data_IF_638266107440
#
_entry.id   IF_638266107440
#
_cell.length_a   1.000
_cell.length_b   1.000
_cell.length_c   1.000
_cell.angle_alpha   90.00
_cell.angle_beta   90.00
_cell.angle_gamma   90.00
#
_symmetry.space_group_name_H-M   'P 1'
#
loop_
_entity.id
_entity.type
_entity.pdbx_description
1 polymer ?
#
# COMPACT_ATOMS: atom_id res chain seq x y z
N UNK A 1 -2.31 -71.86 18.14
CA UNK A 1 -0.97 -70.76 17.84
C UNK A 1 -1.59 -69.95 16.56
N UNK A 2 -2.48 -69.04 16.32
CA UNK A 2 -2.19 -67.76 15.00
C UNK A 2 -3.51 -67.14 15.48
N UNK A 3 -3.31 -65.91 16.07
CA UNK A 3 -3.83 -64.73 15.54
C UNK A 3 -3.56 -63.53 16.69
N UNK A 4 -2.52 -62.78 16.57
CA UNK A 4 -1.91 -61.92 17.45
C UNK A 4 -1.50 -61.03 15.97
N UNK A 5 -1.60 -60.76 14.93
CA UNK A 5 -0.99 -60.02 13.81
C UNK A 5 -1.76 -59.64 13.26
N UNK A 6 -3.09 -59.12 13.76
CA UNK A 6 -4.76 -57.98 13.02
C UNK A 6 -4.73 -57.00 13.95
N UNK A 7 -4.67 -56.56 14.88
CA UNK A 7 -5.00 -55.67 15.40
C UNK A 7 -4.09 -54.41 16.04
N UNK A 8 -2.84 -54.59 15.39
CA UNK A 8 -1.47 -53.52 14.92
C UNK A 8 -1.70 -52.82 14.15
N UNK A 9 -2.93 -52.96 12.73
CA UNK A 9 -2.99 -52.23 11.74
C UNK A 9 -4.02 -50.90 11.83
N UNK A 10 -4.71 -51.16 12.84
CA UNK A 10 -6.06 -50.04 12.76
C UNK A 10 -6.17 -49.07 13.39
N UNK A 11 -4.76 -48.58 14.59
CA UNK A 11 -3.90 -47.63 15.68
C UNK A 11 -3.55 -46.37 14.77
N UNK A 12 -3.14 -46.66 13.53
CA UNK A 12 -2.55 -45.63 12.46
C UNK A 12 -3.35 -44.37 11.86
N UNK A 13 -4.69 -44.68 11.70
CA UNK A 13 -5.35 -44.10 11.53
C UNK A 13 -6.20 -42.69 11.91
N UNK A 14 -6.15 -42.79 13.37
CA UNK A 14 -6.63 -41.43 13.96
C UNK A 14 -5.55 -40.73 14.70
N UNK A 15 -5.92 -39.50 14.10
CA UNK A 15 -5.34 -38.41 14.51
C UNK A 15 -4.70 -37.41 13.69
N UNK A 16 -4.59 -37.70 12.64
CA UNK A 16 -4.09 -36.22 11.74
C UNK A 16 -5.55 -35.51 12.68
N UNK A 17 -5.58 -34.37 13.55
CA UNK A 17 -6.25 -33.32 13.71
C UNK A 17 -5.86 -32.61 12.55
N UNK A 18 -7.04 -32.89 11.83
CA UNK A 18 -6.78 -32.00 10.33
C UNK A 18 -7.25 -29.92 10.91
N UNK A 19 -5.66 -29.74 11.03
CA UNK A 19 -5.76 -28.16 11.00
C UNK A 19 -6.68 -27.42 10.06
N UNK A 20 -7.18 -26.54 10.77
CA UNK A 20 -8.24 -26.25 9.41
C UNK A 20 -7.52 -25.07 8.82
N UNK A 21 -7.96 -25.82 7.68
CA UNK A 21 -7.62 -24.62 6.48
C UNK A 21 -7.62 -23.02 6.39
N UNK A 22 -6.58 -22.14 6.20
CA UNK A 22 -6.67 -20.77 5.85
C UNK A 22 -8.19 -20.46 5.50
N UNK A 23 -8.83 -21.13 4.41
CA UNK A 23 -9.76 -21.30 3.89
C UNK A 23 -10.83 -20.83 4.56
N UNK A 24 -11.00 -22.58 5.51
CA UNK A 24 -12.07 -22.32 6.52
C UNK A 24 -12.46 -21.39 7.59
N UNK A 25 -10.98 -21.14 8.13
CA UNK A 25 -10.90 -20.08 8.90
C UNK A 25 -11.27 -18.95 8.17
N UNK A 26 -10.95 -18.11 7.31
CA UNK A 26 -11.48 -17.17 6.71
C UNK A 26 -13.18 -17.54 6.30
N UNK A 27 -13.55 -18.34 5.79
CA UNK A 27 -15.11 -18.82 5.77
C UNK A 27 -16.21 -18.63 7.23
N UNK A 28 -15.70 -18.92 7.93
CA UNK A 28 -16.27 -19.42 9.35
C UNK A 28 -16.19 -17.73 10.18
N UNK A 29 -14.47 -17.50 10.37
CA UNK A 29 -13.98 -16.43 11.24
C UNK A 29 -14.31 -14.41 10.40
N UNK A 30 -14.04 -14.72 9.05
CA UNK A 30 -13.61 -13.27 8.52
C UNK A 30 -14.64 -12.57 7.85
N UNK A 31 -14.97 -13.64 6.88
CA UNK A 31 -16.22 -13.48 6.05
C UNK A 31 -17.63 -12.90 6.79
N UNK A 32 -17.96 -13.41 7.45
CA UNK A 32 -18.94 -13.12 8.29
C UNK A 32 -18.55 -11.47 8.92
N UNK A 33 -17.76 -11.15 9.15
CA UNK A 33 -17.60 -9.70 10.04
C UNK A 33 -17.43 -8.44 8.48
N UNK A 34 -17.22 -9.09 7.42
CA UNK A 34 -16.85 -8.29 6.44
C UNK A 34 -18.54 -7.33 6.11
N UNK A 35 -18.51 -6.19 5.99
CA UNK A 35 -19.76 -5.36 5.92
C UNK A 35 -19.90 -5.15 4.46
N UNK A 36 -20.36 -6.66 3.35
CA UNK A 36 -20.54 -6.46 2.18
C UNK A 36 -22.74 -6.94 2.41
N UNK A 37 -23.02 -6.51 1.49
CA UNK A 37 -24.45 -7.15 0.96
C UNK A 37 -24.10 -8.77 0.63
N UNK A 38 -23.04 -8.56 -0.07
CA UNK A 38 -22.40 -10.04 -0.96
C UNK A 38 -21.02 -10.05 -1.14
N UNK A 39 -20.72 -11.18 -0.90
CA UNK A 39 -19.31 -12.09 -1.29
C UNK A 39 -19.29 -13.18 -1.98
N UNK A 40 -19.21 -13.43 -3.34
CA UNK A 40 -19.27 -14.79 -4.35
C UNK A 40 -17.58 -14.47 -4.84
N UNK A 41 -17.76 -15.92 -5.09
CA UNK A 41 -16.39 -16.06 -6.33
C UNK A 41 -16.37 -17.62 -7.30
N UNK A 42 -15.72 -17.80 -7.88
CA UNK A 42 -16.29 -18.78 -9.30
C UNK A 42 -14.81 -19.80 -8.72
N UNK A 43 -13.95 -19.60 -7.67
CA UNK A 43 -12.90 -20.47 -7.19
C UNK A 43 -12.31 -20.40 -5.56
N UNK A 44 -12.36 -21.18 -5.05
CA UNK A 44 -11.47 -21.25 -4.15
C UNK A 44 -10.38 -21.93 -4.04
N UNK A 45 -9.23 -21.78 -3.62
CA UNK A 45 -8.16 -22.92 -2.57
C UNK A 45 -7.40 -22.61 -1.49
N UNK A 46 -7.33 -23.56 -0.82
CA UNK A 46 -6.31 -23.45 0.83
C UNK A 46 -5.15 -23.55 0.46
N UNK A 47 -3.84 -22.67 1.15
CA UNK A 47 -3.26 -22.20 1.31
C UNK A 47 -2.20 -22.98 2.78
N UNK A 48 -2.62 -23.68 2.86
CA UNK A 48 -2.17 -24.34 4.34
C UNK A 48 -3.79 -23.73 5.32
N UNK A 49 -2.98 -23.53 6.47
CA UNK A 49 -3.59 -23.27 7.61
C UNK A 49 -4.00 -21.53 7.88
N UNK A 50 -2.60 -20.71 7.54
CA UNK A 50 -2.69 -19.43 7.10
C UNK A 50 -2.79 -18.41 5.83
N UNK A 51 -3.98 -19.21 4.97
CA UNK A 51 -3.54 -18.38 3.41
C UNK A 51 -4.48 -19.26 2.81
N UNK A 52 -5.20 -18.27 1.47
CA UNK A 52 -6.15 -18.81 0.46
C UNK A 52 -5.90 -17.95 -0.55
N UNK A 53 -7.06 -18.76 -1.62
CA UNK A 53 -6.81 -18.08 -2.92
C UNK A 53 -8.46 -18.32 -3.24
N UNK A 54 -9.07 -17.09 -3.67
CA UNK A 54 -10.49 -16.79 -4.36
C UNK A 54 -9.96 -16.34 -5.98
N UNK A 55 -11.14 -16.98 -6.63
CA UNK A 55 -11.20 -16.65 -7.96
C UNK A 55 -12.02 -15.64 -8.50
N UNK A 56 -12.63 -14.87 -9.37
CA UNK A 56 -13.63 -14.47 -9.95
C UNK A 56 -14.65 -13.70 -8.65
N UNK A 57 -14.05 -13.02 -8.19
CA UNK A 57 -14.82 -12.47 -7.08
C UNK A 57 -15.37 -11.82 -7.19
N UNK A 58 -16.46 -11.59 -6.82
CA UNK A 58 -17.55 -10.26 -6.57
C UNK A 58 -17.78 -9.69 -5.20
N UNK A 59 -18.00 -8.53 -4.85
CA UNK A 59 -18.12 -8.28 -3.65
C UNK A 59 -19.07 -6.64 -4.01
N UNK A 60 -20.25 -7.00 -3.37
CA UNK A 60 -21.62 -5.37 -3.63
C UNK A 60 -20.96 -4.93 -1.71
N UNK A 61 -20.22 -3.87 -1.82
CA UNK A 61 -20.85 -2.59 -0.76
C UNK A 61 -22.15 -2.43 -0.91
N UNK A 62 -22.52 -2.04 0.68
CA UNK A 62 -23.65 -1.29 0.70
C UNK A 62 -23.54 0.12 0.81
N UNK A 63 -24.89 1.15 0.22
CA UNK A 63 -24.49 2.31 0.57
C UNK A 63 -23.82 2.98 1.36
N UNK A 64 -23.32 3.97 1.60
CA UNK A 64 -22.50 3.98 2.69
C UNK A 64 -22.36 5.65 1.80
N UNK A 65 -21.51 6.55 3.47
CA UNK A 65 -21.53 8.25 3.16
C UNK A 65 -20.19 8.23 1.83
N UNK A 66 -18.92 7.27 1.71
CA UNK A 66 -18.22 6.78 0.58
C UNK A 66 -18.56 5.88 -0.72
N UNK A 67 -19.41 5.68 -0.40
CA UNK A 67 -20.02 5.52 -1.71
C UNK A 67 -21.31 6.22 -2.65
N UNK A 68 -21.48 7.75 -1.79
CA UNK A 68 -22.17 8.32 -2.27
C UNK A 68 -23.47 8.19 -2.35
N UNK A 69 -23.45 6.75 -1.49
CA UNK A 69 -25.04 6.23 -0.89
C UNK A 69 -24.98 5.32 -1.61
N UNK A 70 -24.67 5.02 -2.71
CA UNK A 70 -24.55 3.71 -4.02
C UNK A 70 -24.04 2.48 -3.52
N UNK A 71 -25.31 1.16 -3.97
CA UNK A 71 -24.68 0.30 -4.33
C UNK A 71 -23.29 0.12 -5.08
N UNK A 72 -22.17 -0.26 -4.34
CA UNK A 72 -21.34 -0.31 -5.27
C UNK A 72 -20.94 -1.66 -5.62
N UNK A 73 -20.31 -2.20 -7.02
CA UNK A 73 -20.13 -3.64 -7.11
C UNK A 73 -18.96 -3.56 -7.26
N UNK A 74 -18.07 -4.31 -6.98
CA UNK A 74 -16.47 -4.91 -7.21
C UNK A 74 -16.33 -5.70 -8.01
N UNK A 75 -15.49 -6.01 -8.81
CA UNK A 75 -14.77 -7.44 -9.16
C UNK A 75 -13.46 -7.66 -9.04
N UNK A 76 -12.83 -8.72 -8.46
CA UNK A 76 -11.81 -8.82 -8.33
C UNK A 76 -10.98 -10.56 -9.12
N UNK A 77 -10.24 -10.31 -10.00
CA UNK A 77 -9.60 -11.48 -10.63
C UNK A 77 -9.30 -12.39 -9.80
N UNK A 78 -8.45 -11.95 -8.98
CA UNK A 78 -7.81 -13.34 -7.96
C UNK A 78 -7.69 -12.56 -6.71
N UNK A 79 -8.11 -12.70 -5.42
CA UNK A 79 -7.45 -12.80 -4.43
C UNK A 79 -6.60 -13.54 -4.24
N UNK A 80 -5.12 -13.53 -3.23
CA UNK A 80 -4.17 -14.41 -2.73
C UNK A 80 -4.52 -13.59 -1.31
N UNK A 81 -4.41 -14.79 -0.22
CA UNK A 81 -4.00 -14.28 1.33
C UNK A 81 -2.74 -15.35 1.23
N UNK A 82 -1.54 -15.30 1.37
CA UNK A 82 -0.60 -15.71 1.51
C UNK A 82 -0.55 -16.50 3.13
N UNK A 83 -0.86 -15.55 4.02
CA UNK A 83 -0.72 -15.90 5.45
C UNK A 83 -1.63 -14.24 5.76
N UNK A 84 -2.07 -15.09 7.13
CA UNK A 84 -2.93 -13.72 8.03
C UNK A 84 -3.40 -14.40 9.15
N UNK A 85 -3.34 -13.48 10.51
CA UNK A 85 -3.23 -13.83 11.71
C UNK A 85 -4.91 -14.26 12.37
N UNK A 86 -5.24 -15.15 11.87
CA UNK A 86 -6.60 -15.37 11.95
C UNK A 86 -6.69 -15.55 13.02
N UNK A 87 -6.35 -15.62 14.33
CA UNK A 87 -6.09 -15.88 15.55
C UNK A 87 -6.79 -14.24 16.22
N UNK A 88 -6.28 -13.07 15.93
CA UNK A 88 -6.36 -12.08 15.46
C UNK A 88 -8.20 -11.34 15.14
N UNK A 89 -7.58 -12.17 13.71
CA UNK A 89 -9.29 -11.62 12.94
C UNK A 89 -10.55 -11.93 13.32
N UNK A 90 -10.54 -12.96 14.27
CA UNK A 90 -11.66 -13.30 14.81
C UNK A 90 -13.04 -12.17 15.53
N UNK A 91 -13.83 -12.71 14.94
CA UNK A 91 -14.90 -11.09 15.23
C UNK A 91 -14.97 -11.44 17.29
N UNK A 92 -14.24 -12.43 18.07
CA UNK A 92 -13.95 -12.31 19.24
C UNK A 92 -13.21 -11.31 19.82
N UNK A 93 -12.18 -11.19 18.77
CA UNK A 93 -11.25 -10.56 19.10
C UNK A 93 -11.14 -9.01 18.37
N UNK A 94 -12.09 -7.94 19.16
CA UNK A 94 -11.73 -6.09 18.92
C UNK A 94 -10.73 -5.94 19.22
N UNK A 95 -10.23 -6.38 20.06
CA UNK A 95 -8.81 -5.46 20.80
C UNK A 95 -8.05 -5.24 20.29
N UNK A 96 -7.43 -6.91 19.78
CA UNK A 96 -5.94 -6.77 18.98
C UNK A 96 -5.82 -6.52 17.93
N UNK A 97 -4.97 -5.99 17.11
CA UNK A 97 -4.87 -5.50 15.58
C UNK A 97 -3.68 -7.13 15.29
N UNK A 98 -4.09 -7.64 14.06
CA UNK A 98 -3.49 -8.65 13.11
C UNK A 98 -1.79 -8.56 13.22
N UNK A 99 -1.02 -9.71 13.83
CA UNK A 99 0.47 -9.28 14.06
C UNK A 99 0.94 -9.81 12.24
N UNK A 100 0.17 -10.19 11.46
CA UNK A 100 0.95 -10.23 10.01
C UNK A 100 -0.41 -10.08 9.05
N UNK A 101 -0.03 -9.71 8.14
CA UNK A 101 -1.10 -9.91 6.66
C UNK A 101 -0.28 -9.68 5.60
N UNK A 102 -0.40 -10.75 4.98
CA UNK A 102 0.62 -11.22 3.42
C UNK A 102 -0.57 -11.32 2.24
N UNK A 103 -1.02 -10.15 1.68
CA UNK A 103 -1.98 -10.37 0.73
C UNK A 103 -1.82 -9.59 -0.70
N UNK A 104 -2.54 -10.28 -2.03
CA UNK A 104 -2.41 -9.73 -2.90
C UNK A 104 -3.98 -9.50 -3.82
N UNK A 105 -4.67 -8.52 -4.23
CA UNK A 105 -6.00 -7.90 -5.03
C UNK A 105 -5.38 -8.16 -6.42
N UNK A 106 -5.66 -8.64 -7.22
CA UNK A 106 -4.94 -8.44 -8.53
C UNK A 106 -6.36 -8.72 -9.52
N UNK A 107 -6.11 -7.50 -10.64
CA UNK A 107 -7.41 -6.83 -11.63
C UNK A 107 -8.66 -6.77 -10.69
N UNK A 108 -8.67 -5.43 -9.86
CA UNK A 108 -9.78 -4.78 -8.64
C UNK A 108 -10.72 -3.94 -10.30
N UNK A 109 -11.60 -4.22 -10.30
CA UNK A 109 -12.38 -3.06 -10.90
C UNK A 109 -13.25 -3.42 -10.17
N UNK A 110 -14.05 -1.67 -10.63
CA UNK A 110 -15.14 -1.14 -9.64
C UNK A 110 -16.65 -0.91 -10.87
N UNK A 111 -17.83 -0.78 -10.23
CA UNK A 111 -19.02 -0.22 -11.48
C UNK A 111 -18.54 1.38 -11.57
N UNK A 112 -19.44 1.61 -12.51
CA UNK A 112 -19.60 3.36 -12.82
C UNK A 112 -18.98 3.71 -11.58
N UNK A 113 -20.04 3.77 -10.38
CA UNK A 113 -20.27 4.71 -9.03
C UNK A 113 -18.51 4.53 -8.08
N UNK A 114 -17.94 2.79 -8.04
CA UNK A 114 -16.48 2.70 -7.77
C UNK A 114 -15.70 3.87 -8.76
N UNK A 115 -15.81 3.85 -9.69
CA UNK A 115 -14.97 4.09 -11.16
C UNK A 115 -14.86 6.10 -10.78
N UNK A 116 -15.63 6.48 -10.28
CA UNK A 116 -15.97 7.59 -10.78
C UNK A 116 -15.22 8.64 -10.43
N UNK A 117 -14.59 8.17 -8.84
CA UNK A 117 -13.45 9.18 -8.50
C UNK A 117 -12.21 9.18 -9.38
N UNK A 118 -11.80 7.54 -10.08
CA UNK A 118 -10.83 8.14 -10.87
C UNK A 118 -11.39 9.17 -12.57
N UNK A 119 -12.50 8.76 -12.54
CA UNK A 119 -12.95 9.35 -13.73
C UNK A 119 -12.68 11.09 -13.48
N UNK A 120 -13.11 11.33 -12.10
CA UNK A 120 -12.94 12.81 -11.62
C UNK A 120 -11.55 13.74 -11.81
N UNK A 121 -10.74 12.41 -11.65
CA UNK A 121 -9.19 12.68 -12.15
C UNK A 121 -8.75 12.52 -13.49
N UNK A 122 -9.52 12.18 -14.96
CA UNK A 122 -9.59 11.95 -15.96
C UNK A 122 -8.92 10.86 -15.83
N UNK A 123 -8.58 10.20 -15.08
CA UNK A 123 -8.05 8.74 -14.97
C UNK A 123 -8.87 7.88 -15.71
N UNK A 124 -8.44 6.45 -16.65
CA UNK A 124 -9.70 5.56 -17.72
C UNK A 124 -9.82 4.61 -16.42
N UNK A 125 -10.70 3.80 -16.82
CA UNK A 125 -11.26 2.71 -16.11
C UNK A 125 -10.36 1.82 -16.01
N UNK A 126 -9.25 1.51 -15.18
CA UNK A 126 -8.54 0.26 -15.74
C UNK A 126 -8.44 -0.20 -14.56
N UNK A 127 -7.80 -1.70 -14.60
CA UNK A 127 -7.85 -2.52 -13.53
C UNK A 127 -6.88 -2.22 -12.32
N UNK A 128 -7.08 -2.46 -11.12
CA UNK A 128 -5.97 -2.28 -10.52
C UNK A 128 -5.81 -2.92 -9.75
N UNK A 129 -4.41 -3.56 -9.32
CA UNK A 129 -3.99 -4.54 -8.36
C UNK A 129 -3.19 -3.52 -7.44
N UNK A 130 -3.66 -4.77 -6.22
CA UNK A 130 -2.71 -4.33 -4.70
C UNK A 130 -2.14 -5.31 -3.61
N UNK A 131 -1.33 -5.12 -3.02
CA UNK A 131 -0.24 -5.99 -2.22
C UNK A 131 -0.23 -5.31 -1.02
N UNK A 132 -0.08 -5.94 -0.28
CA UNK A 132 0.10 -5.74 1.04
C UNK A 132 1.04 -6.71 2.01
N UNK A 133 1.97 -6.31 2.61
CA UNK A 133 2.95 -7.02 3.35
C UNK A 133 3.24 -6.60 4.58
N UNK A 134 2.49 -6.79 5.82
CA UNK A 134 2.99 -6.13 7.46
C UNK A 134 2.98 -7.33 8.31
N UNK A 135 4.01 -7.47 9.02
CA UNK A 135 4.14 -7.29 9.93
C UNK A 135 4.17 -6.13 11.74
N UNK A 136 3.71 -6.84 12.97
CA UNK A 136 3.44 -6.31 13.76
C UNK A 136 4.61 -6.88 15.27
N UNK A 137 5.70 -6.71 15.42
CA UNK A 137 6.48 -7.26 16.44
C UNK A 137 5.70 -6.68 18.06
N UNK A 138 5.03 -7.60 18.18
CA UNK A 138 4.20 -7.22 19.93
C UNK A 138 5.26 -6.89 20.86
N UNK A 139 6.45 -7.81 20.50
CA UNK A 139 7.17 -7.67 22.19
C UNK A 139 8.37 -5.88 21.60
N UNK A 140 8.15 -5.97 20.42
CA UNK A 140 9.35 -4.65 20.32
C UNK A 140 8.33 -3.58 19.59
N UNK A 141 6.97 -3.54 19.90
CA UNK A 141 6.31 -2.38 19.50
C UNK A 141 6.96 -2.13 17.86
N UNK A 142 7.02 -3.00 17.30
CA UNK A 142 7.29 -2.58 16.23
C UNK A 142 6.87 -3.11 15.12
N UNK A 143 6.18 -2.37 13.98
CA UNK A 143 5.57 -2.18 12.90
C UNK A 143 6.10 -2.16 11.57
N UNK A 144 6.45 -3.12 10.47
CA UNK A 144 7.26 -3.27 9.45
C UNK A 144 6.35 -3.35 8.52
N UNK A 145 6.08 -2.59 7.81
CA UNK A 145 5.39 -2.30 6.66
C UNK A 145 6.23 -3.45 5.10
N UNK A 146 6.52 -4.08 4.75
CA UNK A 146 7.50 -4.94 3.95
C UNK A 146 7.25 -4.26 2.55
N UNK A 147 5.64 -4.26 2.86
CA UNK A 147 5.16 -3.79 0.74
C UNK A 147 3.85 -3.73 1.24
N UNK A 148 3.69 -2.40 0.96
CA UNK A 148 2.30 -1.75 0.32
C UNK A 148 2.46 -1.28 -0.97
N UNK A 149 1.65 -1.98 -1.89
CA UNK A 149 1.77 -1.61 -3.44
C UNK A 149 -0.23 -1.53 -4.24
N UNK A 150 0.46 -0.55 -5.16
CA UNK A 150 -1.27 -0.18 -5.38
C UNK A 150 -0.50 0.14 -7.21
N UNK A 151 -0.75 -0.71 -8.06
CA UNK A 151 -0.45 -0.33 -9.76
C UNK A 151 -2.21 -0.12 -10.53
N UNK A 152 -2.02 0.63 -10.59
CA UNK A 152 -2.74 1.15 -12.41
C UNK A 152 -2.31 0.43 -13.18
N UNK A 153 -2.90 -0.95 -14.22
CA UNK A 153 -2.08 -1.92 -15.03
C UNK A 153 -2.42 -0.74 -16.37
N UNK A 154 -1.16 -0.19 -17.02
CA UNK A 154 -0.64 0.10 -17.58
C UNK A 154 -0.21 1.64 -17.52
N UNK A 155 -0.57 2.43 -16.50
CA UNK A 155 -0.72 3.92 -16.48
C UNK A 155 0.61 3.89 -15.14
N UNK A 156 0.83 2.64 -14.42
CA UNK A 156 1.88 2.73 -13.11
C UNK A 156 2.07 2.69 -11.77
N UNK A 157 2.95 2.55 -10.61
CA UNK A 157 2.94 1.63 -9.81
C UNK A 157 3.32 2.31 -8.71
N UNK A 158 2.65 2.34 -7.22
CA UNK A 158 3.07 2.90 -6.32
C UNK A 158 3.16 2.04 -5.08
N UNK A 159 4.66 1.78 -4.86
CA UNK A 159 5.50 1.22 -3.72
C UNK A 159 5.49 2.32 -2.17
N UNK A 160 5.21 1.29 -1.71
CA UNK A 160 6.11 2.17 -0.07
C UNK A 160 6.14 0.89 1.00
N UNK A 161 6.80 1.39 1.40
CA UNK A 161 7.57 0.41 2.66
C UNK A 161 7.62 1.27 3.67
N UNK A 162 7.89 0.73 5.10
CA UNK A 162 8.23 1.46 6.54
C UNK A 162 8.49 0.77 7.30
N UNK A 163 9.05 1.13 8.66
CA UNK A 163 9.29 1.22 9.90
C UNK A 163 8.89 1.69 10.65
N UNK A 164 8.15 1.57 11.74
CA UNK A 164 7.69 2.25 12.80
C UNK A 164 7.70 1.22 14.65
N UNK A 165 8.47 2.24 14.74
CA UNK A 165 8.93 1.75 16.48
C UNK A 165 7.79 2.38 17.36
N UNK A 166 6.88 2.02 18.60
CA UNK A 166 6.03 2.25 19.75
C UNK A 166 4.84 2.28 19.06
N UNK A 167 4.84 1.04 17.91
CA UNK A 167 3.05 0.92 17.95
C UNK A 167 2.46 -0.34 18.68
N UNK A 168 1.53 0.08 19.51
CA UNK A 168 0.68 -0.78 20.85
C UNK A 168 -0.44 -1.90 19.41
N UNK A 169 -0.34 -3.56 19.74
CA UNK A 169 -1.14 -4.35 19.25
C UNK A 169 -2.68 -4.11 19.42
N UNK A 170 -3.03 -3.11 20.43
CA UNK A 170 -4.16 -2.76 20.38
C UNK A 170 -4.82 -1.52 19.46
N UNK A 171 -6.47 -2.15 19.29
CA UNK A 171 -6.88 -0.88 18.57
C UNK A 171 -7.29 0.08 19.53
N UNK A 172 -7.38 0.42 20.76
CA UNK A 172 -8.12 1.37 21.46
C UNK A 172 -6.50 2.74 21.47
N UNK A 173 -5.63 1.64 21.60
CA UNK A 173 -4.13 2.44 22.01
C UNK A 173 -3.72 3.24 20.44
N UNK A 174 -4.04 2.72 19.32
CA UNK A 174 -3.90 3.66 17.97
C UNK A 174 -3.55 5.07 18.33
N UNK A 175 -4.50 5.39 18.97
CA UNK A 175 -4.62 7.45 19.11
C UNK A 175 -3.28 7.59 19.91
N UNK A 176 -2.74 6.77 20.98
CA UNK A 176 -1.34 6.89 21.43
C UNK A 176 0.05 6.29 20.58
N UNK A 177 0.01 5.82 19.50
CA UNK A 177 0.63 5.55 18.69
C UNK A 177 1.48 6.77 17.94
N UNK A 178 0.20 7.88 17.79
CA UNK A 178 0.83 9.19 17.11
C UNK A 178 1.91 10.30 18.08
N UNK A 179 1.59 10.13 19.10
CA UNK A 179 3.14 10.59 20.42
C UNK A 179 4.00 9.20 20.53
N UNK A 180 3.29 8.16 20.21
CA UNK A 180 5.15 7.20 20.98
C UNK A 180 5.77 6.53 19.71
N UNK A 181 4.96 7.04 18.58
CA UNK A 181 5.30 6.29 17.30
C UNK A 181 6.52 7.35 16.70
N UNK A 182 7.54 6.41 16.23
CA UNK A 182 8.72 7.13 15.54
C UNK A 182 9.01 5.91 14.49
N UNK A 183 8.95 7.07 13.37
CA UNK A 183 9.41 6.34 11.97
C UNK A 183 11.15 6.00 11.76
N UNK A 184 10.96 4.93 11.77
CA UNK A 184 12.45 4.07 11.56
C UNK A 184 13.16 4.61 10.43
N UNK A 185 12.72 4.11 9.18
CA UNK A 185 12.73 4.29 7.81
C UNK A 185 11.44 4.40 7.09
N UNK A 186 11.37 4.84 5.89
CA UNK A 186 10.30 4.52 4.62
C UNK A 186 10.97 4.59 3.41
N UNK A 187 10.41 4.07 2.33
CA UNK A 187 10.94 4.34 0.81
C UNK A 187 9.09 4.26 -0.22
N UNK A 188 8.95 4.87 -0.77
CA UNK A 188 8.04 5.52 -1.29
C UNK A 188 8.56 5.33 -2.95
N UNK A 189 8.52 4.66 -3.69
CA UNK A 189 9.00 4.29 -5.38
C UNK A 189 7.69 4.86 -6.13
N UNK A 190 7.79 5.64 -7.04
CA UNK A 190 6.63 5.89 -7.81
C UNK A 190 7.10 5.43 -9.09
N UNK A 191 6.62 4.25 -10.11
CA UNK A 191 7.05 3.76 -11.73
C UNK A 191 5.87 4.35 -12.27
N UNK A 192 6.18 5.15 -13.09
CA UNK A 192 5.15 5.99 -13.31
C UNK A 192 5.15 5.82 -15.63
N UNK A 193 3.81 5.21 -15.43
CA UNK A 193 4.32 4.69 -17.07
C UNK A 193 2.77 5.89 -17.63
N UNK A 194 2.74 6.84 -17.09
CA UNK A 194 1.72 7.79 -18.18
C UNK A 194 1.00 8.73 -17.02
N UNK A 195 0.73 7.98 -15.88
CA UNK A 195 -0.18 8.31 -15.09
C UNK A 195 -0.34 9.66 -14.55
N UNK A 196 0.80 10.25 -14.74
CA UNK A 196 1.59 11.73 -13.74
C UNK A 196 0.76 12.37 -15.45
N UNK A 197 1.02 12.21 -16.74
CA UNK A 197 0.52 12.68 -18.04
C UNK A 197 -0.73 12.79 -18.00
N UNK A 198 -1.48 11.86 -17.87
CA UNK A 198 -3.11 11.90 -17.71
C UNK A 198 -3.87 13.15 -16.75
N UNK A 199 -3.07 12.80 -15.27
CA UNK A 199 -2.94 13.84 -14.40
C UNK A 199 -3.20 15.14 -14.82
N UNK A 200 -2.16 15.68 -15.43
CA UNK A 200 -1.55 16.80 -15.44
C UNK A 200 -2.98 17.45 -17.12
N UNK A 201 -2.89 16.26 -17.91
CA UNK A 201 -3.83 16.38 -19.17
C UNK A 201 -4.83 16.78 -18.40
N UNK A 202 -5.52 16.01 -17.74
CA UNK A 202 -7.33 16.10 -16.93
C UNK A 202 -7.00 17.73 -16.15
N UNK A 203 -6.29 17.88 -15.21
CA UNK A 203 -6.29 18.91 -14.55
C UNK A 203 -5.88 20.51 -15.11
N UNK A 204 -5.11 20.58 -16.13
CA UNK A 204 -4.60 21.73 -16.91
C UNK A 204 -5.85 22.11 -17.89
N UNK A 205 -6.51 20.80 -18.53
CA UNK A 205 -8.03 21.02 -19.07
C UNK A 205 -9.44 21.77 -18.12
N UNK A 206 -9.07 21.13 -16.92
CA UNK A 206 -10.52 21.75 -15.84
C UNK A 206 -9.86 22.92 -15.40
N UNK A 207 -8.97 23.82 -15.77
CA UNK A 207 -8.46 24.94 -15.56
C UNK A 207 -8.42 25.87 -16.59
N UNK A 208 -8.56 25.09 -17.63
CA UNK A 208 -8.37 25.98 -19.16
C UNK A 208 -7.15 26.36 -18.96
N UNK A 209 -5.72 25.29 -18.94
CA UNK A 209 -4.78 25.65 -19.14
C UNK A 209 -3.73 24.52 -19.92
N UNK A 210 -2.42 24.90 -20.52
CA UNK A 210 -1.93 23.38 -20.95
C UNK A 210 -1.14 22.81 -19.67
N UNK A 211 -0.84 21.31 -20.15
CA UNK A 211 0.09 20.57 -19.79
C UNK A 211 1.43 21.31 -18.38
N UNK A 212 2.00 22.05 -20.01
CA UNK A 212 3.18 22.35 -19.65
C UNK A 212 3.28 23.55 -18.67
N UNK A 213 2.15 24.57 -18.62
CA UNK A 213 2.08 25.91 -18.20
C UNK A 213 2.08 24.84 -16.66
N UNK A 214 1.08 24.18 -16.65
CA UNK A 214 1.02 23.50 -14.67
C UNK A 214 2.45 22.82 -14.09
N UNK A 215 3.27 22.37 -15.23
CA UNK A 215 4.69 21.78 -15.21
C UNK A 215 5.96 22.89 -15.02
N UNK A 216 5.48 24.18 -15.91
CA UNK A 216 6.55 24.73 -15.47
C UNK A 216 6.77 25.76 -14.47
N UNK A 217 5.25 26.03 -13.53
CA UNK A 217 4.71 26.34 -12.72
C UNK A 217 5.25 25.54 -11.65
N UNK A 218 5.07 24.41 -11.56
CA UNK A 218 5.83 23.11 -10.78
C UNK A 218 7.39 23.34 -10.59
N UNK A 219 8.24 23.27 -11.85
CA UNK A 219 9.21 23.69 -11.73
C UNK A 219 9.96 25.35 -11.28
N UNK A 220 9.14 25.77 -11.58
CA UNK A 220 9.09 27.26 -11.09
C UNK A 220 9.34 27.36 -9.35
N UNK A 221 8.12 26.57 -9.16
CA UNK A 221 8.04 26.71 -7.09
C UNK A 221 9.37 26.00 -6.79
N UNK A 222 9.72 24.51 -7.43
CA UNK A 222 10.74 23.75 -7.05
C UNK A 222 12.02 24.93 -7.12
N UNK A 223 12.29 25.77 -8.02
CA UNK A 223 13.40 26.26 -8.23
C UNK A 223 13.45 27.65 -7.01
N UNK A 224 12.09 28.04 -6.98
CA UNK A 224 12.52 29.08 -5.75
C UNK A 224 12.15 28.35 -4.44
N UNK A 225 12.73 27.33 -3.93
CA UNK A 225 12.78 26.22 -3.02
C UNK A 225 14.26 25.87 -2.67
N UNK A 226 15.10 26.16 -3.78
CA UNK A 226 16.15 26.04 -3.75
C UNK A 226 17.60 26.65 -2.76
N UNK A 227 16.97 28.48 -2.97
CA UNK A 227 17.87 29.55 -2.64
C UNK A 227 18.85 29.01 -1.70
N UNK A 228 18.53 28.59 -0.59
CA UNK A 228 19.51 28.49 0.22
C UNK A 228 19.85 26.87 0.87
N UNK A 229 19.63 25.78 0.12
CA UNK A 229 19.70 24.02 0.13
C UNK A 229 21.07 23.89 -0.21
N UNK A 230 21.72 22.89 0.81
CA UNK A 230 22.88 22.29 0.77
C UNK A 230 22.90 21.49 -0.46
N UNK A 231 24.00 21.33 -0.72
CA UNK A 231 24.74 20.07 -2.31
C UNK A 231 23.49 18.75 -2.32
N UNK A 232 23.26 18.20 -1.30
CA UNK A 232 22.22 16.91 -1.34
C UNK A 232 20.80 16.97 -1.61
N UNK A 233 20.68 18.33 -0.50
CA UNK A 233 19.02 18.58 -0.58
C UNK A 233 18.84 18.89 -2.40
N UNK A 234 19.61 19.77 -2.68
CA UNK A 234 19.81 20.11 -3.75
C UNK A 234 19.52 19.09 -4.78
N UNK A 235 20.59 17.57 -4.78
CA UNK A 235 20.51 16.61 -5.50
C UNK A 235 18.95 15.96 -5.54
N UNK A 236 18.00 15.89 -4.42
CA UNK A 236 16.76 15.34 -4.20
C UNK A 236 16.17 16.57 -4.81
N UNK A 237 16.14 18.21 -4.91
CA UNK A 237 14.95 18.75 -5.96
C UNK A 237 15.31 18.90 -7.45
N UNK A 238 16.97 18.15 -7.70
CA UNK A 238 16.95 17.98 -8.87
C UNK A 238 16.49 16.69 -9.41
N UNK A 239 16.23 15.72 -8.89
CA UNK A 239 15.84 14.16 -8.95
C UNK A 239 14.41 14.78 -9.40
N UNK A 240 13.43 15.23 -8.20
CA UNK A 240 12.34 15.34 -8.64
C UNK A 240 12.00 16.38 -9.81
N UNK A 241 13.10 17.68 -9.93
CA UNK A 241 12.63 18.37 -11.46
C UNK A 241 12.79 17.71 -12.46
N UNK A 242 13.34 16.58 -12.32
CA UNK A 242 14.10 15.76 -14.26
C UNK A 242 12.75 14.81 -13.84
N UNK A 243 12.57 14.20 -12.84
CA UNK A 243 11.17 13.45 -12.81
C UNK A 243 9.88 14.49 -13.32
N UNK A 244 9.56 15.83 -12.90
CA UNK A 244 8.54 16.25 -13.17
C UNK A 244 8.97 16.93 -14.70
N UNK A 245 9.85 16.99 -14.87
CA UNK A 245 10.73 17.23 -16.69
C UNK A 245 10.00 16.58 -17.42
N UNK A 246 10.40 14.87 -17.16
CA UNK A 246 10.37 14.12 -18.07
C UNK A 246 8.63 13.13 -18.15
N UNK A 247 7.46 14.76 -17.27
CA UNK A 247 6.17 13.58 -17.43
C UNK A 247 5.75 13.24 -18.67
N UNK A 248 6.06 13.44 -19.70
CA UNK A 248 5.24 12.82 -20.85
C UNK A 248 6.15 10.95 -21.25
N UNK A 249 7.19 10.88 -20.84
CA UNK A 249 8.07 9.82 -21.11
C UNK A 249 9.35 9.04 -19.94
N UNK A 250 8.50 8.98 -18.86
CA UNK A 250 9.56 8.77 -17.76
C UNK A 250 10.65 8.09 -17.47
N UNK A 251 11.80 8.09 -17.41
CA UNK A 251 13.69 6.97 -17.96
C UNK A 251 13.34 6.04 -16.97
N UNK A 252 11.97 6.06 -15.84
CA UNK A 252 12.25 5.36 -14.75
C UNK A 252 11.35 5.73 -13.38
N UNK A 253 11.76 4.57 -12.51
CA UNK A 253 11.09 5.01 -11.25
C UNK A 253 11.87 6.02 -10.34
N UNK A 254 11.02 7.14 -9.98
CA UNK A 254 11.50 8.03 -8.77
C UNK A 254 11.07 7.30 -7.77
N UNK A 255 12.46 7.28 -6.75
CA UNK A 255 12.42 6.97 -5.26
C UNK A 255 12.69 7.63 -3.98
N UNK A 256 11.62 7.65 -3.52
CA UNK A 256 12.02 8.72 -1.96
C UNK A 256 12.63 7.59 -0.87
N UNK A 257 13.30 7.77 -0.25
CA UNK A 257 13.72 7.42 0.93
C UNK A 257 14.02 8.27 2.30
N UNK A 258 13.57 8.03 3.37
CA UNK A 258 13.51 8.18 4.65
C UNK A 258 14.28 7.23 5.76
N UNK A 259 15.13 8.26 6.16
CA UNK A 259 16.16 7.20 7.32
C UNK A 259 16.60 8.03 8.76
N UNK A 260 15.69 8.58 9.23
CA UNK A 260 15.65 9.87 10.25
C UNK A 260 17.18 8.73 11.49
N UNK A 261 17.86 9.50 11.70
CA UNK A 261 19.19 9.18 12.78
C UNK A 261 18.79 8.64 14.33
N UNK A 262 17.47 8.77 14.52
CA UNK A 262 16.82 8.64 16.19
C UNK A 262 15.78 8.33 15.70
N UNK A 263 14.96 8.04 14.31
CA UNK A 263 13.53 7.90 14.85
C UNK A 263 12.89 8.99 14.57
N UNK A 264 12.08 9.78 13.46
CA UNK A 264 11.40 10.65 13.82
C UNK A 264 9.55 10.59 14.03
N UNK A 265 9.17 11.67 14.93
CA UNK A 265 7.74 11.61 15.40
C UNK A 265 7.36 11.92 14.34
N UNK A 266 5.45 11.75 14.43
CA UNK A 266 4.77 11.83 13.55
C UNK A 266 4.47 13.52 13.28
N UNK A 267 4.72 14.03 14.62
CA UNK A 267 4.77 15.31 14.76
C UNK A 267 6.12 16.35 14.14
N UNK A 268 7.12 15.53 13.73
CA UNK A 268 8.74 16.15 13.11
C UNK A 268 7.82 15.66 11.85
N UNK A 269 7.34 14.84 11.64
CA UNK A 269 6.96 14.81 9.88
C UNK A 269 5.54 15.80 9.69
N UNK A 270 4.86 16.05 10.17
CA UNK A 270 3.85 17.03 10.12
C UNK A 270 4.47 18.69 9.85
N UNK A 271 5.14 18.88 10.48
CA UNK A 271 6.41 19.95 10.57
C UNK A 271 7.12 20.22 9.26
N UNK A 272 7.12 19.61 8.36
CA UNK A 272 7.96 19.10 6.90
C UNK A 272 7.46 19.82 6.09
N UNK A 273 7.43 20.94 5.80
CA UNK A 273 6.72 22.33 5.47
C UNK A 273 8.16 22.91 4.55
N UNK A 274 9.35 22.83 5.34
CA UNK A 274 10.14 23.42 5.28
C UNK A 274 11.30 22.18 4.33
N UNK A 275 12.35 22.39 3.50
CA UNK A 275 12.71 21.42 3.08
C UNK A 275 14.22 21.40 3.66
N UNK A 276 14.90 22.10 4.03
CA UNK A 276 16.31 22.07 5.01
C UNK A 276 15.91 20.98 6.37
N UNK A 277 14.32 20.92 6.86
CA UNK A 277 13.90 20.34 7.62
C UNK A 277 13.65 18.46 7.47
N UNK A 278 13.44 18.50 6.53
CA UNK A 278 13.52 17.07 5.89
C UNK A 278 14.67 15.99 5.64
N UNK A 279 15.59 16.82 5.39
CA UNK A 279 17.25 16.29 5.28
C UNK A 279 17.67 15.99 7.10
N UNK A 280 17.86 17.21 7.67
CA UNK A 280 18.04 16.57 8.77
C UNK A 280 17.02 16.32 9.95
N UNK A 281 15.95 16.46 9.54
CA UNK A 281 15.05 15.47 10.46
C UNK A 281 14.97 14.37 10.25
N UNK A 282 15.03 13.95 9.06
CA UNK A 282 14.31 12.92 8.41
C UNK A 282 14.90 12.07 7.19
N UNK A 283 16.39 12.15 6.94
CA UNK A 283 17.86 11.94 6.16
C UNK A 283 16.73 11.57 4.70
N UNK A 284 16.09 12.35 4.51
CA UNK A 284 15.46 12.28 3.02
C UNK A 284 16.18 12.18 2.01
N UNK A 285 16.35 11.34 0.86
CA UNK A 285 17.24 11.36 -0.34
C UNK A 285 15.83 10.97 -1.37
N UNK A 286 15.96 11.27 -2.53
CA UNK A 286 15.43 10.98 -3.59
C UNK A 286 16.58 10.90 -4.91
N UNK A 287 16.27 9.26 -5.18
CA UNK A 287 16.69 9.25 -6.66
C UNK A 287 15.71 9.03 -8.17
N UNK A 288 15.88 9.53 -8.84
CA UNK A 288 15.60 8.82 -10.01
C UNK A 288 16.63 8.74 -11.92
N UNK A 289 16.27 8.27 -12.38
CA UNK A 289 17.64 7.42 -13.36
C UNK A 289 17.87 8.29 -14.38
N UNK A 290 16.02 9.17 -14.46
CA UNK A 290 16.85 10.32 -15.61
C UNK A 290 17.36 11.45 -15.16
N UNK A 291 17.94 11.58 -13.52
CA UNK A 291 18.55 13.17 -13.45
C UNK A 291 19.98 13.26 -13.76
N UNK A 292 19.96 14.47 -14.26
CA UNK A 292 20.86 15.00 -15.32
C UNK A 292 22.27 15.08 -14.37
N UNK A 293 23.20 14.61 -14.71
CA UNK A 293 24.26 15.20 -13.48
C UNK A 293 24.54 16.39 -13.48
N UNK A 294 24.24 17.26 -12.65
CA UNK A 294 24.61 18.56 -12.34
C UNK A 294 25.06 19.01 -13.50
N UNK A 295 24.28 20.03 -13.85
CA UNK A 295 24.94 21.08 -15.08
C UNK A 295 26.12 22.24 -13.77
N UNK A 296 27.41 21.84 -14.06
CA UNK A 296 28.30 22.49 -12.76
C UNK A 296 27.86 24.05 -12.92
N UNK A 297 27.40 24.63 -11.59
CA UNK A 297 26.82 26.15 -11.65
C UNK A 297 28.49 26.81 -12.45
N UNK A 298 27.75 27.98 -12.79
CA UNK A 298 29.05 28.66 -13.74
C UNK A 298 29.39 29.59 -12.36
N UNK A 299 31.24 29.42 -13.16
CA UNK A 299 32.00 29.95 -11.61
C UNK A 299 32.13 31.03 -11.94
#
# INVERSE_FOLDING_TARGET
MRSFGTFLALLLLSTAAWAESGLQRFEREVKPQLELEKLSYGGAESLGDQGFVLKDVVAVVPPSAQTDNKRTTIRIEKVTVESADFDRLKASNKEDLPRFLKMKFEGMTGDEAASRSLAAYGLPKVPVDTTLDYRLDTAAKRLTVEKLEFSLRGLGRIELSLVIDGVSDKADDMEDTKDSGRLQSASLTIDDKGLLSQLLVANAKSQGNKPEDLVALGLLTLTSLTGQQDAESMKAFDAVASFVGDWRSPKGPITFTVKPAKGASFADVGGLLMPNALRETLGLSVTYAGTRAGAAAPK
#
